data_IF_418980748237
#
_entry.id   IF_418980748237
#
_cell.length_a   1.000
_cell.length_b   1.000
_cell.length_c   1.000
_cell.angle_alpha   90.00
_cell.angle_beta   90.00
_cell.angle_gamma   90.00
#
_symmetry.space_group_name_H-M   'P 1'
#
loop_
_entity.id
_entity.type
_entity.pdbx_description
1 polymer ?
#
# COMPACT_ATOMS: atom_id res chain seq x y z
N UNK A 1 -18.24 -28.22 3.91
CA UNK A 1 -17.89 -27.36 4.08
C UNK A 1 -16.51 -27.63 4.98
N UNK A 2 -15.30 -27.10 4.17
CA UNK A 2 -14.41 -27.08 4.85
C UNK A 2 -14.15 -25.32 6.21
N UNK A 3 -15.12 -25.84 7.19
CA UNK A 3 -14.75 -24.32 8.31
C UNK A 3 -14.62 -25.24 9.53
N UNK A 4 -14.05 -26.84 9.47
CA UNK A 4 -13.98 -26.81 11.43
C UNK A 4 -12.40 -26.77 11.02
N UNK A 5 -11.58 -27.81 11.94
CA UNK A 5 -10.50 -28.30 12.32
C UNK A 5 -9.18 -28.34 11.06
N UNK A 6 -9.78 -28.55 10.26
CA UNK A 6 -9.14 -28.33 9.18
C UNK A 6 -8.09 -27.48 8.42
N UNK A 7 -8.91 -26.25 8.80
CA UNK A 7 -8.43 -25.20 8.45
C UNK A 7 -7.04 -24.71 9.54
N UNK A 8 -7.08 -25.14 10.26
CA UNK A 8 -6.32 -24.64 11.73
C UNK A 8 -5.19 -25.59 11.52
N UNK A 9 -5.43 -26.50 11.13
CA UNK A 9 -4.39 -27.95 10.97
C UNK A 9 -3.31 -27.22 9.34
N UNK A 10 -4.13 -27.18 8.23
CA UNK A 10 -3.59 -26.20 7.02
C UNK A 10 -2.81 -24.96 7.75
N UNK A 11 -3.04 -23.72 8.79
CA UNK A 11 -2.38 -22.82 9.18
C UNK A 11 -0.98 -23.16 10.10
N UNK A 12 -1.27 -24.48 10.70
CA UNK A 12 -0.33 -24.86 11.69
C UNK A 12 0.80 -25.32 10.68
N UNK A 13 -0.03 -25.89 9.56
CA UNK A 13 1.48 -26.70 8.64
C UNK A 13 2.31 -25.22 7.98
N UNK A 14 1.42 -24.23 7.49
CA UNK A 14 2.37 -23.29 6.83
C UNK A 14 3.24 -22.19 8.06
N UNK A 15 2.58 -21.78 9.03
CA UNK A 15 3.54 -21.74 10.15
C UNK A 15 4.84 -22.43 10.29
N UNK A 16 4.77 -23.80 10.51
CA UNK A 16 5.72 -24.69 10.51
C UNK A 16 6.86 -25.19 9.32
N UNK A 17 6.41 -24.92 8.36
CA UNK A 17 6.93 -24.87 7.32
C UNK A 17 7.66 -23.40 6.93
N UNK A 18 7.38 -22.07 7.17
CA UNK A 18 7.65 -20.60 7.31
C UNK A 18 8.47 -20.09 8.27
N UNK A 19 7.83 -21.30 9.47
CA UNK A 19 8.18 -20.60 10.64
C UNK A 19 7.61 -19.22 11.74
N UNK A 20 6.88 -19.36 12.40
CA UNK A 20 5.95 -17.96 12.91
C UNK A 20 6.49 -16.88 13.00
N UNK A 21 7.45 -16.97 12.85
CA UNK A 21 8.40 -15.21 12.41
C UNK A 21 8.28 -14.70 11.32
N UNK A 22 8.53 -15.59 10.53
CA UNK A 22 8.22 -15.03 8.60
C UNK A 22 6.76 -14.32 8.62
N UNK A 23 5.57 -14.90 8.50
CA UNK A 23 4.27 -13.86 8.41
C UNK A 23 4.50 -12.68 8.96
N UNK A 24 4.43 -12.45 9.98
CA UNK A 24 4.58 -10.83 10.53
C UNK A 24 5.28 -10.03 10.00
N UNK A 25 6.35 -10.65 9.89
CA UNK A 25 8.16 -9.90 8.77
C UNK A 25 7.07 -9.54 7.53
N UNK A 26 6.57 -10.70 6.83
CA UNK A 26 5.71 -10.46 5.54
C UNK A 26 4.74 -8.98 5.37
N UNK A 27 4.20 -9.45 6.42
CA UNK A 27 2.97 -8.87 6.61
C UNK A 27 3.81 -7.04 6.87
N UNK A 28 4.50 -6.83 7.89
CA UNK A 28 5.14 -5.67 7.95
C UNK A 28 6.22 -4.81 6.90
N UNK A 29 6.24 -5.65 6.32
CA UNK A 29 7.00 -5.58 5.12
C UNK A 29 6.26 -5.00 3.91
N UNK A 30 5.27 -5.49 3.43
CA UNK A 30 4.31 -5.32 2.90
C UNK A 30 3.12 -4.23 2.76
N UNK A 31 2.89 -4.03 4.35
CA UNK A 31 2.65 -3.09 4.64
C UNK A 31 2.82 -1.39 4.19
N UNK A 32 4.42 -2.05 4.78
CA UNK A 32 5.37 -0.81 4.29
C UNK A 32 5.19 -0.15 3.32
N UNK A 33 5.32 -1.23 2.36
CA UNK A 33 5.50 -0.92 0.66
C UNK A 33 4.27 -0.31 0.14
N UNK A 34 3.57 -0.65 0.82
CA UNK A 34 2.03 -0.65 0.43
C UNK A 34 1.40 1.15 1.05
N UNK A 35 2.33 1.08 2.11
CA UNK A 35 2.24 2.91 2.97
C UNK A 35 2.78 3.64 1.51
N UNK A 36 3.77 3.46 1.70
CA UNK A 36 4.76 4.69 0.10
C UNK A 36 4.24 4.38 -0.66
N UNK A 37 3.67 3.46 -1.43
CA UNK A 37 3.22 3.37 -2.87
C UNK A 37 1.75 4.30 -2.66
N UNK A 38 0.79 3.91 -1.76
CA UNK A 38 -0.09 5.50 -1.72
C UNK A 38 0.04 6.25 -1.68
N UNK A 39 0.97 6.62 -0.88
CA UNK A 39 2.12 8.18 -0.05
C UNK A 39 2.30 9.02 -1.30
N UNK A 40 3.31 7.93 -2.61
CA UNK A 40 3.70 8.89 -4.02
C UNK A 40 2.53 8.92 -4.77
N UNK A 41 1.85 7.55 -4.65
CA UNK A 41 0.69 8.19 -5.74
C UNK A 41 -0.80 9.54 -5.65
N UNK A 42 -0.72 9.46 -3.96
CA UNK A 42 -1.35 10.99 -3.27
C UNK A 42 -0.26 12.37 -3.66
N UNK A 43 0.78 11.91 -3.39
CA UNK A 43 1.64 13.25 -4.11
C UNK A 43 1.92 13.38 -5.44
N UNK A 44 2.11 12.31 -6.31
CA UNK A 44 1.97 12.80 -7.84
C UNK A 44 0.67 13.37 -8.29
N UNK A 45 -0.87 12.72 -7.54
CA UNK A 45 -1.50 13.43 -7.94
C UNK A 45 -2.07 14.73 -7.89
N UNK A 46 -1.16 15.09 -6.60
CA UNK A 46 -1.00 16.62 -6.06
C UNK A 46 -0.48 17.14 -6.65
N UNK A 47 0.53 16.66 -6.78
CA UNK A 47 1.80 17.64 -7.90
C UNK A 47 1.02 18.20 -9.26
N UNK A 48 0.60 16.85 -10.31
CA UNK A 48 -0.26 17.13 -11.58
C UNK A 48 -1.34 18.33 -11.23
N UNK A 49 -1.86 18.19 -10.03
CA UNK A 49 -3.30 19.25 -10.28
C UNK A 49 -2.58 20.65 -9.55
N UNK A 50 -1.43 20.66 -9.45
CA UNK A 50 -0.59 22.00 -8.99
C UNK A 50 -0.28 22.58 -9.98
N UNK A 51 0.35 21.57 -11.24
CA UNK A 51 0.84 22.58 -12.25
C UNK A 51 -0.06 22.91 -13.17
N UNK A 52 -1.83 22.27 -13.02
CA UNK A 52 -2.99 22.53 -13.83
C UNK A 52 -3.12 24.25 -13.24
N UNK A 53 -2.84 24.53 -12.26
CA UNK A 53 -3.98 26.07 -12.04
C UNK A 53 -3.18 27.07 -12.91
N UNK A 54 -3.62 27.74 -13.53
CA UNK A 54 -2.99 28.82 -14.53
C UNK A 54 -2.69 30.05 -13.64
N UNK A 55 -1.31 30.99 -13.74
CA UNK A 55 -1.00 31.81 -13.01
C UNK A 55 -1.59 33.06 -13.10
N UNK A 56 -2.42 33.26 -11.90
CA UNK A 56 -2.89 34.82 -12.45
C UNK A 56 -2.27 35.69 -12.20
N UNK A 57 -1.56 36.04 -13.33
CA UNK A 57 -0.90 36.96 -13.41
C UNK A 57 -0.57 38.49 -14.52
N UNK A 58 -0.64 37.05 -15.40
CA UNK A 58 -0.58 37.67 -16.73
C UNK A 58 -1.96 38.74 -17.58
N UNK A 59 -1.45 39.50 -17.30
CA UNK A 59 -2.64 40.77 -17.04
C UNK A 59 -2.04 41.31 -18.79
N UNK A 60 -2.90 40.95 -20.04
CA UNK A 60 -2.41 42.19 -21.55
C UNK A 60 -2.64 43.56 -20.85
N UNK A 61 -1.38 44.12 -21.19
CA UNK A 61 -1.46 45.41 -20.78
C UNK A 61 -1.68 45.74 -22.26
N UNK A 62 -2.42 46.14 -22.89
CA UNK A 62 -2.87 47.03 -24.45
C UNK A 62 -3.72 48.09 -24.10
#
# INVERSE_FOLDING_TARGET
MPGGPEIWIIIALVVVLFGGSRLPKIARNLGRAQGELKKGLSEGNAEVNKDAKPEPGSAPQA
#
